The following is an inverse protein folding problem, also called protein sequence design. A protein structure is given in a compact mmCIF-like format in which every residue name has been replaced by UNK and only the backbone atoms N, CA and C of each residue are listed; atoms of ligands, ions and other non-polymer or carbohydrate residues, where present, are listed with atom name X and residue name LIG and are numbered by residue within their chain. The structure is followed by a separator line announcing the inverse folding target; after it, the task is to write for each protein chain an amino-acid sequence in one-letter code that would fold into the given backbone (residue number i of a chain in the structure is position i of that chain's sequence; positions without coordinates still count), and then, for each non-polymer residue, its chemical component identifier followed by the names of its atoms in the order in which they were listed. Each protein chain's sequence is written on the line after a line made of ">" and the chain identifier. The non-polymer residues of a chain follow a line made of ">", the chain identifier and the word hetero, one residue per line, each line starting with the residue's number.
data_IF_762676738582
#
_entry.id   IF_762676738582
#
_cell.length_a   1.000
_cell.length_b   1.000
_cell.length_c   1.000
_cell.angle_alpha   90.00
_cell.angle_beta   90.00
_cell.angle_gamma   90.00
#
_symmetry.space_group_name_H-M   'P 1'
#
loop_
_entity.id
_entity.type
_entity.pdbx_description
1 polymer ?
#
# COMPACT_ATOMS: atom_id res chain seq x y z
N UNK A 1 31.85 -74.63 34.18
CA UNK A 1 33.39 -74.15 34.21
C UNK A 1 34.06 -73.66 32.74
N UNK A 2 34.99 -72.49 32.92
CA UNK A 2 35.19 -71.15 31.85
C UNK A 2 35.69 -71.68 30.43
N UNK A 3 35.36 -71.51 29.03
CA UNK A 3 36.45 -69.88 29.30
C UNK A 3 35.49 -68.99 27.94
N UNK A 4 35.55 -67.70 27.58
CA UNK A 4 35.28 -67.16 26.98
C UNK A 4 36.32 -66.68 25.86
N UNK A 5 36.53 -67.19 24.26
CA UNK A 5 37.99 -66.21 23.32
C UNK A 5 37.44 -65.35 22.50
N UNK A 6 37.67 -64.18 23.17
CA UNK A 6 37.13 -62.84 21.79
C UNK A 6 39.21 -63.37 20.76
N UNK A 7 38.44 -62.96 19.42
CA UNK A 7 39.37 -62.71 19.28
C UNK A 7 39.14 -61.06 18.16
N UNK A 8 39.80 -60.19 18.41
CA UNK A 8 39.54 -58.71 17.97
C UNK A 8 40.21 -58.53 16.31
N UNK A 9 39.52 -58.47 15.48
CA UNK A 9 39.63 -58.38 13.93
C UNK A 9 40.04 -56.25 13.67
N UNK A 10 40.92 -56.42 13.70
CA UNK A 10 41.21 -55.31 13.48
C UNK A 10 40.66 -54.64 11.86
N UNK A 11 40.23 -53.30 11.99
CA UNK A 11 39.73 -52.99 10.38
C UNK A 11 40.11 -51.89 9.38
N UNK A 12 40.66 -52.56 8.71
CA UNK A 12 41.48 -51.79 7.40
C UNK A 12 40.01 -51.05 6.84
N UNK A 13 40.64 -49.69 7.22
CA UNK A 13 39.62 -48.63 6.09
C UNK A 13 40.01 -48.41 4.70
N UNK A 14 39.24 -48.44 3.64
CA UNK A 14 39.87 -48.08 2.40
C UNK A 14 39.62 -46.86 1.95
N UNK A 15 40.78 -46.18 1.64
CA UNK A 15 40.80 -44.88 0.93
C UNK A 15 39.95 -44.88 -0.44
N UNK A 16 38.58 -44.24 -0.51
CA UNK A 16 37.99 -44.11 -1.67
C UNK A 16 38.35 -42.40 -1.98
N UNK A 17 39.05 -42.73 -3.28
CA UNK A 17 39.53 -41.81 -4.23
C UNK A 17 38.26 -41.84 -5.11
N UNK A 18 36.84 -41.30 -4.22
CA UNK A 18 36.09 -40.17 -5.26
C UNK A 18 36.30 -39.70 -6.61
N UNK A 19 36.12 -40.08 -7.60
CA UNK A 19 36.25 -39.58 -9.07
C UNK A 19 34.65 -38.97 -8.90
N UNK A 20 34.29 -37.76 -8.77
CA UNK A 20 33.13 -37.33 -8.69
C UNK A 20 32.68 -37.09 -10.18
N UNK A 21 31.75 -37.42 -10.43
CA UNK A 21 31.10 -37.99 -12.13
C UNK A 21 30.49 -36.36 -12.88
N UNK A 22 30.88 -36.39 -13.60
CA UNK A 22 31.12 -35.16 -14.32
C UNK A 22 29.82 -34.27 -14.64
N UNK A 23 28.76 -35.27 -14.77
CA UNK A 23 27.19 -34.88 -14.64
C UNK A 23 26.83 -33.92 -13.75
N UNK A 24 27.38 -34.21 -12.32
CA UNK A 24 27.41 -33.49 -11.56
C UNK A 24 27.74 -32.28 -11.16
N UNK A 25 28.92 -32.00 -11.90
CA UNK A 25 29.56 -30.77 -12.13
C UNK A 25 28.78 -30.12 -13.19
N UNK A 26 28.01 -30.47 -14.59
CA UNK A 26 26.89 -30.26 -15.43
C UNK A 26 25.95 -29.46 -14.56
N UNK A 27 24.99 -30.45 -13.81
CA UNK A 27 24.18 -29.78 -13.20
C UNK A 27 24.15 -28.94 -12.31
N UNK A 28 25.60 -28.48 -11.85
CA UNK A 28 25.95 -27.50 -11.11
C UNK A 28 25.96 -26.38 -11.85
N UNK A 29 26.30 -26.16 -12.95
CA UNK A 29 26.59 -25.35 -13.83
C UNK A 29 25.37 -24.97 -14.45
N UNK A 30 25.04 -25.79 -14.31
CA UNK A 30 23.02 -25.46 -15.17
C UNK A 30 22.18 -24.87 -14.06
N UNK A 31 22.65 -24.98 -12.79
CA UNK A 31 21.47 -24.45 -11.64
C UNK A 31 22.42 -23.08 -11.64
N UNK A 32 23.68 -22.69 -11.71
CA UNK A 32 24.38 -21.67 -11.30
C UNK A 32 23.79 -20.54 -12.06
N UNK A 33 23.84 -20.98 -13.75
CA UNK A 33 23.33 -20.02 -14.83
C UNK A 33 21.37 -19.70 -14.43
N UNK A 34 20.81 -21.11 -14.18
CA UNK A 34 19.55 -20.74 -13.79
C UNK A 34 19.21 -19.51 -12.91
N UNK A 35 20.11 -19.68 -11.38
CA UNK A 35 20.23 -18.52 -10.52
C UNK A 35 20.82 -17.42 -11.10
N UNK A 36 21.59 -17.26 -11.92
CA UNK A 36 21.63 -15.62 -12.37
C UNK A 36 20.81 -15.22 -13.44
N UNK A 37 19.92 -15.87 -14.19
CA UNK A 37 18.72 -15.87 -14.52
C UNK A 37 17.35 -15.08 -14.38
N UNK A 38 17.38 -15.39 -13.27
CA UNK A 38 16.09 -14.82 -12.47
C UNK A 38 16.60 -13.60 -12.03
N UNK A 39 15.53 -12.39 -13.13
CA UNK A 39 15.46 -10.94 -12.68
C UNK A 39 14.98 -11.31 -11.44
N UNK A 40 15.99 -10.82 -10.41
CA UNK A 40 15.67 -9.63 -9.37
C UNK A 40 14.26 -9.15 -9.35
N UNK A 41 12.79 -9.33 -9.33
CA UNK A 41 12.18 -8.50 -9.77
C UNK A 41 12.40 -7.45 -8.55
N UNK A 42 13.17 -6.63 -8.81
CA UNK A 42 13.53 -5.34 -7.48
C UNK A 42 12.39 -4.85 -8.02
N UNK A 43 11.06 -4.52 -7.35
CA UNK A 43 10.17 -3.80 -7.48
C UNK A 43 10.36 -2.28 -6.25
N UNK A 44 11.49 -1.74 -6.80
CA UNK A 44 11.31 0.06 -6.48
C UNK A 44 9.76 0.18 -6.02
N UNK A 45 9.48 0.17 -4.69
CA UNK A 45 8.37 0.65 -3.87
C UNK A 45 8.52 2.42 -4.41
N UNK A 46 8.24 3.06 -4.37
CA UNK A 46 8.32 4.37 -4.22
C UNK A 46 8.08 4.69 -2.93
N UNK A 47 8.35 5.56 -3.13
CA UNK A 47 9.00 6.49 -1.12
C UNK A 47 7.36 7.05 -0.64
N UNK A 48 6.41 6.43 -1.22
CA UNK A 48 5.09 6.94 -0.77
C UNK A 48 4.80 5.74 0.11
N UNK A 49 4.57 5.86 1.55
CA UNK A 49 3.95 4.90 2.55
C UNK A 49 3.41 5.54 3.52
N UNK A 50 2.55 4.83 4.18
CA UNK A 50 1.92 4.77 5.25
C UNK A 50 2.55 5.33 7.00
N UNK A 51 2.68 6.10 6.95
CA UNK A 51 3.61 6.04 8.06
C UNK A 51 3.20 5.58 9.63
N UNK A 52 1.97 6.19 10.10
CA UNK A 52 1.08 6.06 10.95
C UNK A 52 -0.24 5.74 10.73
N UNK A 53 -1.21 4.89 11.46
CA UNK A 53 -2.34 4.31 10.95
C UNK A 53 -2.82 3.81 12.55
N UNK A 54 -3.83 4.95 12.91
CA UNK A 54 -4.37 4.83 14.47
C UNK A 54 -6.07 4.39 14.19
N UNK A 55 -6.64 3.98 14.73
CA UNK A 55 -7.59 3.44 14.79
C UNK A 55 -8.34 3.46 16.06
N UNK A 56 -9.57 4.40 16.42
CA UNK A 56 -10.03 5.06 18.17
C UNK A 56 -11.46 4.36 17.92
N UNK A 57 -12.15 3.64 18.43
CA UNK A 57 -13.47 3.26 18.97
C UNK A 57 -14.13 4.47 20.07
N UNK A 58 -15.62 4.46 19.18
CA UNK A 58 -16.09 5.98 20.21
C UNK A 58 -17.47 5.27 19.89
N UNK A 59 -18.48 6.29 20.98
CA UNK A 59 -20.01 5.69 20.93
C UNK A 59 -20.56 6.19 19.41
N UNK A 60 -19.94 7.00 18.76
CA UNK A 60 -19.81 7.69 17.77
C UNK A 60 -20.14 6.47 16.18
N UNK A 61 -18.94 5.58 16.62
CA UNK A 61 -18.39 5.03 15.55
C UNK A 61 -17.05 4.84 15.53
N UNK A 62 -16.45 4.29 14.25
CA UNK A 62 -14.91 3.38 14.29
C UNK A 62 -14.09 4.92 13.56
N UNK A 63 -12.98 5.22 14.50
CA UNK A 63 -12.61 6.78 13.78
C UNK A 63 -11.03 6.32 13.53
N UNK A 64 -10.54 6.52 12.39
CA UNK A 64 -9.50 6.64 11.70
C UNK A 64 -8.54 7.93 11.48
N UNK A 65 -7.16 7.75 11.96
CA UNK A 65 -6.28 8.53 11.89
C UNK A 65 -5.36 8.22 11.13
N UNK A 66 -4.56 8.77 10.24
CA UNK A 66 -3.21 8.36 9.28
C UNK A 66 -2.41 9.57 9.12
N UNK A 67 -1.05 9.41 8.86
CA UNK A 67 -0.19 10.10 8.49
C UNK A 67 0.31 9.22 7.05
N UNK A 68 0.31 10.24 6.18
CA UNK A 68 0.85 9.84 4.95
C UNK A 68 2.21 10.38 4.58
N UNK A 69 3.22 9.45 4.17
CA UNK A 69 4.45 10.09 3.44
C UNK A 69 4.08 10.30 1.57
N UNK A 70 3.74 11.49 1.71
CA UNK A 70 3.37 11.67 -0.16
C UNK A 70 4.00 12.06 -0.72
N UNK A 71 5.47 11.95 -1.68
CA UNK A 71 6.19 12.17 -2.56
C UNK A 71 5.36 12.70 -4.44
N UNK A 72 4.67 13.70 -5.02
CA UNK A 72 4.32 13.95 -6.66
C UNK A 72 6.04 13.32 -7.19
N UNK A 73 5.80 12.87 -8.50
CA UNK A 73 6.54 12.51 -9.47
C UNK A 73 6.31 13.71 -10.01
N UNK A 74 7.21 14.46 -10.49
CA UNK A 74 7.81 16.03 -11.32
C UNK A 74 6.37 15.68 -12.71
N UNK A 75 5.96 14.70 -13.11
CA UNK A 75 4.91 14.67 -14.17
C UNK A 75 3.80 15.03 -13.60
N UNK A 76 3.79 14.82 -12.53
CA UNK A 76 1.93 15.19 -11.55
C UNK A 76 1.95 16.71 -11.48
N UNK A 77 3.31 16.83 -10.81
CA UNK A 77 3.64 18.48 -10.48
C UNK A 77 3.68 19.63 -11.52
N UNK A 78 4.07 19.23 -12.70
CA UNK A 78 3.99 20.09 -13.85
C UNK A 78 3.21 20.11 -14.42
N UNK A 79 1.77 18.89 -14.02
CA UNK A 79 0.64 19.33 -14.81
C UNK A 79 -0.54 19.89 -13.70
N UNK A 80 0.41 19.94 -12.45
CA UNK A 80 -0.44 20.82 -11.56
C UNK A 80 -0.03 22.15 -11.88
N UNK A 81 1.02 22.65 -11.74
CA UNK A 81 1.84 23.96 -12.38
C UNK A 81 0.94 24.71 -14.16
N UNK A 82 0.25 23.74 -14.96
CA UNK A 82 0.00 24.23 -15.88
C UNK A 82 -1.72 24.17 -15.46
N UNK A 83 -2.29 23.91 -14.67
CA UNK A 83 -3.18 24.17 -13.75
C UNK A 83 -4.36 22.89 -14.28
N UNK A 84 -3.86 22.07 -14.28
CA UNK A 84 -4.15 20.58 -14.73
C UNK A 84 -5.03 19.80 -13.19
N UNK A 85 -6.09 20.20 -12.89
CA UNK A 85 -6.50 19.45 -11.45
C UNK A 85 -6.27 18.02 -11.28
N UNK A 86 -5.51 17.75 -10.22
CA UNK A 86 -5.38 15.85 -10.19
C UNK A 86 -6.09 15.40 -8.69
N UNK A 87 -6.72 14.52 -8.71
CA UNK A 87 -7.54 13.92 -7.81
C UNK A 87 -6.61 12.66 -6.91
N UNK A 88 -7.23 12.49 -5.81
CA UNK A 88 -6.67 11.43 -4.90
C UNK A 88 -8.03 11.10 -4.06
N UNK A 89 -8.05 9.76 -4.01
CA UNK A 89 -9.02 8.73 -3.33
C UNK A 89 -8.22 8.43 -2.04
N UNK A 90 -8.71 8.36 -0.72
CA UNK A 90 -8.79 7.44 -0.03
C UNK A 90 -9.46 6.67 0.95
N UNK A 91 -9.62 5.62 0.32
CA UNK A 91 -10.35 4.69 0.90
C UNK A 91 -10.45 3.94 1.86
N UNK A 92 -11.07 3.55 2.72
CA UNK A 92 -11.02 2.86 4.03
C UNK A 92 -12.10 1.59 3.85
N UNK A 93 -11.98 0.59 4.21
CA UNK A 93 -12.82 -1.05 4.30
C UNK A 93 -12.02 -1.04 5.98
N UNK A 94 -13.40 -1.45 6.49
CA UNK A 94 -13.91 -2.26 7.57
C UNK A 94 -13.84 -3.75 7.06
N UNK A 95 -12.95 -4.80 8.08
CA UNK A 95 -13.69 -6.06 7.10
C UNK A 95 -13.41 -6.74 8.80
N UNK A 96 -14.59 -8.06 8.92
CA UNK A 96 -14.77 -8.59 9.95
C UNK A 96 -13.89 -10.43 9.53
N UNK A 97 -13.10 -10.38 10.55
CA UNK A 97 -12.20 -11.40 10.31
C UNK A 97 -13.18 -12.59 10.87
N UNK A 98 -13.71 -13.81 9.85
CA UNK A 98 -14.66 -15.15 10.22
C UNK A 98 -13.49 -16.14 9.66
N UNK A 99 -13.96 -17.50 10.90
CA UNK A 99 -12.74 -18.65 10.62
C UNK A 99 -12.92 -19.36 9.27
N UNK A 100 -14.32 -19.37 8.72
CA UNK A 100 -14.47 -20.56 7.78
C UNK A 100 -14.95 -20.34 6.41
N UNK A 101 -15.03 -18.36 6.39
CA UNK A 101 -14.77 -18.28 5.20
C UNK A 101 -14.20 -16.85 4.63
N UNK A 102 -14.31 -16.11 3.78
CA UNK A 102 -13.63 -15.09 3.06
C UNK A 102 -14.22 -13.94 4.70
N UNK A 103 -12.72 -12.92 4.64
CA UNK A 103 -13.37 -11.81 5.32
C UNK A 103 -14.52 -11.13 5.17
N UNK A 104 -15.86 -10.60 5.57
CA UNK A 104 -17.03 -9.79 5.41
C UNK A 104 -16.53 -8.26 5.55
N UNK A 105 -16.76 -7.37 4.29
CA UNK A 105 -16.80 -6.41 4.65
C UNK A 105 -18.00 -5.34 5.50
N UNK A 106 -17.85 -4.53 6.27
CA UNK A 106 -18.76 -4.12 7.22
C UNK A 106 -19.01 -3.06 6.95
N UNK A 107 -18.09 -2.38 6.59
CA UNK A 107 -18.26 -0.84 6.28
C UNK A 107 -16.94 -0.47 4.86
N UNK A 108 -17.24 0.44 4.23
CA UNK A 108 -16.83 1.28 3.19
C UNK A 108 -16.89 2.46 2.96
N UNK A 109 -15.72 3.25 2.90
CA UNK A 109 -15.70 4.65 3.28
C UNK A 109 -14.73 5.58 2.39
N UNK A 110 -15.35 6.23 1.39
CA UNK A 110 -14.21 7.66 0.79
C UNK A 110 -14.10 8.63 1.21
N UNK A 111 -12.95 9.08 0.67
CA UNK A 111 -12.81 10.46 0.42
C UNK A 111 -11.94 10.79 -0.48
N UNK A 112 -12.74 11.69 -1.33
CA UNK A 112 -12.55 12.67 -2.82
C UNK A 112 -11.66 13.76 -2.16
N UNK A 113 -10.32 14.04 -2.82
CA UNK A 113 -9.11 15.13 -2.73
C UNK A 113 -9.15 15.61 -4.04
N UNK A 114 -9.18 16.55 -4.25
CA UNK A 114 -8.83 17.41 -5.72
C UNK A 114 -7.62 18.93 -5.18
N UNK A 115 -6.66 18.57 -5.88
CA UNK A 115 -5.73 19.63 -5.62
C UNK A 115 -5.72 20.37 -7.03
N UNK A 116 -5.78 21.43 -6.88
CA UNK A 116 -5.17 22.44 -8.15
C UNK A 116 -4.63 23.90 -8.12
N UNK A 117 -3.85 24.28 -8.89
CA UNK A 117 -3.57 25.43 -9.13
C UNK A 117 -3.80 26.61 -9.78
N UNK A 118 -4.18 27.56 -9.42
CA UNK A 118 -4.67 28.94 -10.00
C UNK A 118 -3.76 30.10 -10.32
N UNK A 119 -3.08 29.79 -11.42
CA UNK A 119 -2.16 30.30 -12.07
C UNK A 119 -1.83 31.68 -12.20
N UNK A 120 -3.37 32.70 -11.74
CA UNK A 120 -3.67 33.87 -12.15
C UNK A 120 -3.67 34.41 -10.73
N UNK A 121 -4.02 33.94 -9.57
CA UNK A 121 -3.49 33.95 -8.22
C UNK A 121 -2.21 33.37 -7.41
N UNK A 122 -1.88 33.01 -8.03
CA UNK A 122 -0.86 32.04 -7.55
C UNK A 122 -0.88 30.52 -6.36
N UNK A 123 -1.95 30.33 -6.03
CA UNK A 123 -2.84 29.91 -5.00
C UNK A 123 -3.12 28.41 -5.31
N UNK A 124 -2.90 27.46 -4.51
CA UNK A 124 -3.03 26.10 -4.77
C UNK A 124 -4.73 25.88 -4.14
N UNK A 125 -5.33 25.37 -4.09
CA UNK A 125 -7.10 24.66 -3.86
C UNK A 125 -6.85 23.31 -3.59
N UNK A 126 -7.01 22.81 -1.95
CA UNK A 126 -7.05 21.90 -1.99
C UNK A 126 -8.94 21.78 -1.82
N UNK A 127 -9.62 20.92 -2.03
CA UNK A 127 -11.21 20.04 -1.80
C UNK A 127 -10.69 18.90 -1.67
N UNK A 128 -12.12 18.64 -0.12
CA UNK A 128 -12.02 17.36 0.27
C UNK A 128 -13.24 16.91 0.31
N UNK A 129 -13.72 16.15 -0.31
CA UNK A 129 -15.25 15.38 -0.41
C UNK A 129 -15.56 13.86 0.11
N UNK A 130 -16.73 13.87 0.83
CA UNK A 130 -16.84 12.63 0.62
C UNK A 130 -17.73 11.84 -0.40
N UNK A 131 -18.12 12.76 -1.13
CA UNK A 131 -18.68 12.41 -2.57
C UNK A 131 -17.84 12.30 -3.74
N UNK A 132 -17.77 11.65 -4.57
CA UNK A 132 -16.60 12.13 -5.91
C UNK A 132 -17.03 13.47 -6.46
N UNK A 133 -15.79 14.12 -6.16
CA UNK A 133 -15.61 15.74 -6.68
C UNK A 133 -15.66 15.66 -8.45
N UNK A 134 -16.90 16.24 -9.48
CA UNK A 134 -16.41 16.20 -10.66
C UNK A 134 -15.32 17.48 -11.00
N UNK A 135 -15.08 16.84 -12.06
CA UNK A 135 -13.86 17.33 -12.93
C UNK A 135 -14.55 19.15 -13.51
N UNK A 136 -15.68 19.33 -13.57
CA UNK A 136 -16.36 20.31 -14.14
C UNK A 136 -16.29 21.88 -12.98
N UNK A 137 -16.41 21.50 -12.07
CA UNK A 137 -16.07 22.21 -10.83
C UNK A 137 -17.68 22.80 -10.69
N UNK A 138 -18.63 22.12 -11.05
CA UNK A 138 -19.71 22.74 -10.69
C UNK A 138 -20.26 22.19 -9.30
N UNK A 139 -19.67 21.94 -8.49
CA UNK A 139 -20.13 21.22 -7.16
C UNK A 139 -19.75 22.64 -6.16
N UNK A 140 -20.37 22.30 -5.10
CA UNK A 140 -20.39 23.33 -4.13
C UNK A 140 -18.99 22.41 -3.12
N UNK A 141 -17.82 21.88 -3.59
CA UNK A 141 -16.76 21.63 -2.52
C UNK A 141 -16.58 22.67 -2.32
N UNK A 142 -15.97 22.86 -0.21
CA UNK A 142 -15.48 23.67 0.32
C UNK A 142 -13.88 23.30 -0.07
N UNK A 143 -12.70 24.04 -0.77
CA UNK A 143 -11.46 23.48 -0.68
C UNK A 143 -11.03 24.82 -0.19
N UNK A 144 -9.83 24.96 0.89
CA UNK A 144 -8.88 25.55 1.27
C UNK A 144 -8.11 26.27 0.52
N UNK A 145 -7.33 26.98 0.57
CA UNK A 145 -6.48 27.52 -0.19
C UNK A 145 -4.93 27.16 0.63
N UNK A 146 -4.18 27.53 -0.21
CA UNK A 146 -2.29 27.46 0.42
C UNK A 146 -1.52 28.52 -0.61
N UNK A 147 -0.72 28.63 0.07
CA UNK A 147 0.47 29.64 -0.44
C UNK A 147 1.27 28.93 -1.29
N UNK A 148 1.63 27.40 -0.50
CA UNK A 148 2.61 26.78 -1.28
C UNK A 148 2.10 25.37 -1.59
N UNK A 149 2.91 24.53 -2.38
CA UNK A 149 2.60 23.10 -2.89
C UNK A 149 2.45 22.35 -1.64
N UNK A 150 4.03 22.32 -0.87
CA UNK A 150 4.12 22.05 0.30
C UNK A 150 3.07 21.96 1.44
N UNK A 151 2.32 23.01 1.87
CA UNK A 151 1.45 23.40 2.68
C UNK A 151 0.54 21.99 2.21
N UNK A 152 -0.55 22.61 0.67
CA UNK A 152 -0.99 21.80 0.81
C UNK A 152 -0.92 20.09 0.44
N UNK A 153 0.22 19.54 0.45
CA UNK A 153 0.61 18.48 0.81
C UNK A 153 0.70 17.52 2.02
N UNK A 154 1.46 18.69 2.84
CA UNK A 154 1.31 18.02 4.77
C UNK A 154 -0.47 18.21 4.86
N UNK A 155 -1.26 19.04 4.54
CA UNK A 155 -2.53 18.99 4.91
C UNK A 155 -2.99 17.59 4.28
N UNK A 156 -3.34 17.43 2.63
CA UNK A 156 -3.29 15.92 2.48
C UNK A 156 -3.05 14.96 3.21
N UNK A 157 -1.39 14.91 3.32
CA UNK A 157 -0.54 13.81 4.33
C UNK A 157 -1.15 13.30 5.59
N UNK A 158 -2.10 14.42 6.04
CA UNK A 158 -2.95 14.13 8.06
C UNK A 158 -4.43 14.22 7.34
N UNK A 159 -4.49 12.62 7.79
CA UNK A 159 -6.13 12.46 7.99
C UNK A 159 -6.14 11.88 9.13
N UNK A 160 -7.01 12.91 9.69
CA UNK A 160 -7.48 13.12 11.25
C UNK A 160 -8.94 12.71 11.74
N UNK A 161 -9.41 11.95 12.66
CA UNK A 161 -10.35 11.50 13.08
C UNK A 161 -11.39 11.69 11.88
N UNK A 162 -11.57 10.85 10.89
CA UNK A 162 -12.45 9.88 9.77
C UNK A 162 -13.23 9.20 10.30
N UNK A 163 -13.84 9.38 10.40
CA UNK A 163 -15.28 7.79 10.70
C UNK A 163 -15.39 7.18 9.53
N UNK A 164 -14.90 6.20 9.87
CA UNK A 164 -14.65 4.55 8.71
C UNK A 164 -16.12 3.81 8.76
N UNK A 165 -16.60 3.80 10.19
CA UNK A 165 -17.84 2.99 10.66
C UNK A 165 -18.72 3.76 11.38
N UNK A 166 -19.69 3.42 11.33
CA UNK A 166 -20.80 3.54 12.63
C UNK A 166 -20.78 2.51 13.70
N UNK A 167 -21.08 3.13 14.90
CA UNK A 167 -21.37 1.72 16.02
C UNK A 167 -22.17 1.05 15.66
N UNK A 168 -23.08 1.25 15.51
CA UNK A 168 -24.12 -0.33 14.86
C UNK A 168 -23.45 -1.63 14.13
N UNK A 169 -22.29 -1.16 13.24
CA UNK A 169 -21.66 -1.96 12.69
C UNK A 169 -20.54 -2.68 13.17
N UNK A 170 -20.09 -2.35 14.33
CA UNK A 170 -19.39 -2.84 14.98
C UNK A 170 -19.47 -3.38 16.43
N UNK A 171 -19.81 -4.86 15.92
CA UNK A 171 -19.73 -5.90 16.89
C UNK A 171 -18.83 -5.81 17.86
N UNK A 172 -18.99 -5.90 19.27
CA UNK A 172 -17.84 -6.08 20.49
C UNK A 172 -16.97 -7.49 20.56
N UNK A 173 -16.11 -8.02 20.99
CA UNK A 173 -15.42 -9.46 20.97
C UNK A 173 -15.02 -9.63 19.50
N UNK A 174 -15.39 -9.13 18.44
CA UNK A 174 -15.10 -9.82 17.22
C UNK A 174 -13.85 -9.30 16.67
N UNK A 175 -13.02 -10.02 15.96
CA UNK A 175 -11.65 -9.12 15.21
C UNK A 175 -12.05 -8.66 14.21
N UNK A 176 -11.59 -7.22 13.59
CA UNK A 176 -11.57 -6.50 12.58
C UNK A 176 -10.27 -6.29 11.62
N UNK A 177 -10.58 -6.51 10.57
CA UNK A 177 -9.15 -5.40 9.63
C UNK A 177 -9.64 -4.19 9.44
N UNK A 178 -8.95 -3.49 9.16
CA UNK A 178 -8.57 -1.80 8.24
C UNK A 178 -7.77 -1.66 7.64
N UNK A 179 -8.56 -2.17 6.00
CA UNK A 179 -7.64 -1.37 4.71
C UNK A 179 -7.54 -0.52 4.83
N UNK A 180 -6.59 0.60 4.74
CA UNK A 180 -6.49 1.96 3.60
C UNK A 180 -5.80 1.90 2.46
N UNK A 181 -6.13 2.39 1.91
CA UNK A 181 -5.61 2.95 0.75
C UNK A 181 -5.70 4.37 -0.31
N UNK A 182 -4.82 4.82 -0.46
CA UNK A 182 -4.41 6.17 -0.95
C UNK A 182 -4.15 6.02 -2.12
N UNK A 183 -5.20 6.77 -3.61
CA UNK A 183 -4.01 6.57 -5.10
C UNK A 183 -4.97 7.74 -5.68
N UNK A 184 -3.50 8.29 -6.48
CA UNK A 184 -4.06 9.21 -7.62
C UNK A 184 -5.30 8.31 -8.46
N UNK A 185 -6.51 9.11 -8.72
CA UNK A 185 -7.57 8.84 -9.84
C UNK A 185 -7.12 9.44 -11.10
N UNK A 186 -6.35 8.86 -11.97
CA UNK A 186 -6.01 8.91 -13.48
C UNK A 186 -7.46 8.47 -14.04
N UNK A 187 -8.61 8.84 -14.01
CA UNK A 187 -9.92 8.25 -14.93
C UNK A 187 -10.06 9.58 -15.04
N UNK A 188 -10.08 10.16 -14.08
CA UNK A 188 -10.74 12.14 -13.94
C UNK A 188 -9.55 12.67 -15.02
N UNK A 189 -8.90 12.32 -15.57
CA UNK A 189 -7.43 13.29 -16.06
C UNK A 189 -8.14 13.64 -17.13
N UNK A 190 -7.68 14.74 -17.88
CA UNK A 190 -7.79 15.08 -19.53
C UNK A 190 -7.34 13.83 -20.38
N UNK A 191 -8.26 13.43 -21.63
CA UNK A 191 -7.93 12.00 -22.10
C UNK A 191 -6.72 12.36 -22.72
N UNK A 192 -5.77 13.29 -23.44
CA UNK A 192 -4.48 12.73 -23.84
C UNK A 192 -3.73 12.74 -22.46
N UNK A 193 -3.47 13.47 -21.49
CA UNK A 193 -2.76 12.75 -20.31
C UNK A 193 -3.39 10.94 -19.60
N UNK A 194 -4.64 10.50 -20.04
CA UNK A 194 -4.94 9.55 -19.53
C UNK A 194 -4.01 8.04 -20.55
N UNK A 195 -3.93 8.39 -21.74
CA UNK A 195 -2.99 7.75 -22.49
C UNK A 195 -1.52 7.70 -22.21
N UNK A 196 -0.93 8.50 -21.65
CA UNK A 196 0.29 8.93 -21.60
C UNK A 196 0.57 8.44 -19.69
N UNK A 197 -0.20 8.12 -18.68
CA UNK A 197 -1.04 7.52 -17.41
C UNK A 197 -0.77 6.02 -18.14
N UNK A 198 -1.82 5.16 -19.08
CA UNK A 198 -1.73 4.33 -19.04
C UNK A 198 -0.20 3.40 -19.66
N UNK A 199 0.49 4.42 -20.71
CA UNK A 199 1.27 4.26 -21.83
C UNK A 199 2.65 3.32 -21.27
N UNK A 200 3.95 3.69 -21.70
CA UNK A 200 4.92 3.44 -21.06
C UNK A 200 5.63 4.62 -20.54
N UNK A 201 4.74 5.78 -19.71
CA UNK A 201 5.08 6.03 -19.41
C UNK A 201 4.52 6.70 -17.97
N UNK A 202 3.64 5.40 -18.03
CA UNK A 202 3.00 5.19 -16.64
C UNK A 202 3.20 5.82 -15.32
N UNK A 203 4.89 5.36 -14.98
CA UNK A 203 5.19 5.30 -13.54
C UNK A 203 5.41 6.97 -13.54
N UNK A 204 5.00 7.80 -13.99
CA UNK A 204 4.95 8.88 -13.71
C UNK A 204 3.39 9.51 -13.36
N UNK A 205 2.63 8.69 -13.01
CA UNK A 205 1.74 8.90 -12.27
C UNK A 205 0.86 7.83 -11.81
N UNK A 206 1.50 7.01 -10.95
CA UNK A 206 1.45 5.79 -10.21
C UNK A 206 2.31 6.26 -8.68
N UNK A 207 0.54 7.15 -8.35
CA UNK A 207 0.89 7.14 -6.56
C UNK A 207 -0.08 6.12 -6.17
N UNK A 208 0.26 5.10 -5.45
CA UNK A 208 -0.52 4.32 -4.73
C UNK A 208 0.50 3.23 -3.21
N UNK A 209 -0.80 4.15 -1.97
CA UNK A 209 0.15 3.34 -1.47
C UNK A 209 -1.20 2.55 -0.28
N UNK A 210 -1.11 1.95 0.21
CA UNK A 210 -1.84 0.54 0.96
C UNK A 210 -0.97 0.36 2.53
N UNK A 211 -1.99 0.27 3.51
CA UNK A 211 -1.55 -0.18 4.56
C UNK A 211 -3.09 -1.14 5.53
N UNK A 212 -2.76 -2.11 5.82
CA UNK A 212 -4.14 -2.79 6.50
C UNK A 212 -2.98 -3.15 8.63
N UNK A 213 -4.75 -2.95 9.08
CA UNK A 213 -4.03 -2.81 10.78
C UNK A 213 -5.41 -3.76 11.10
N UNK A 214 -4.93 -4.63 11.92
CA UNK A 214 -5.74 -5.78 12.48
C UNK A 214 -6.19 -5.68 13.59
N UNK A 215 -7.56 -5.02 13.83
CA UNK A 215 -7.90 -4.84 15.28
C UNK A 215 -8.84 -6.09 16.15
N UNK A 216 -8.65 -5.51 17.43
CA UNK A 216 -9.30 -6.80 18.77
C UNK A 216 -9.87 -5.78 19.21
N UNK A 217 -11.43 -5.77 19.10
CA UNK A 217 -12.45 -4.85 19.67
C UNK A 217 -12.24 -5.73 21.04
N UNK A 218 -11.74 -4.96 21.92
CA UNK A 218 -11.55 -5.07 23.13
C UNK A 218 -12.75 -4.39 23.56
N UNK A 219 -13.62 -4.72 24.61
CA UNK A 219 -14.72 -4.84 25.27
C UNK A 219 -14.84 -3.76 25.82
N UNK A 220 -14.82 -1.98 25.68
CA UNK A 220 -14.72 -1.21 26.19
C UNK A 220 -15.82 -1.45 27.95
N UNK A 221 -14.90 -1.41 28.68
CA UNK A 221 -15.71 -1.63 30.69
C UNK A 221 -16.33 -0.37 30.73
#
# INVERSE_FOLDING_TARGET
>A
MTDSFTPCCKRHLPDASRSAPRWVALLAVLWLWCAMALPALVHAQPATAISELRVERTDEGLFLSAALQLELPALVEDALYQGIPVFFVAEAEVLRERWYWSAQRVARSARYMRLSYQPLTRRWRLAVSANPIDSSGLGVVLGQNYDGLEEALLAMQRIAQWKIAESPAIEPGERYSVHLRFSLDTSQLPRPLQIGALGRSGSGWNISMARSLRLTMESAK
#
